data_IF_038772076009
#
_entry.id   IF_038772076009
#
_cell.length_a   1.000
_cell.length_b   1.000
_cell.length_c   1.000
_cell.angle_alpha   90.00
_cell.angle_beta   90.00
_cell.angle_gamma   90.00
#
_symmetry.space_group_name_H-M   'P 1'
#
loop_
_entity.id
_entity.type
_entity.pdbx_description
1 polymer ?
#
# COMPACT_ATOMS: atom_id res chain seq x y z
N UNK A 1 -20.43 -3.48 -28.12
CA UNK A 1 -19.49 -4.97 -27.77
C UNK A 1 -19.56 -5.85 -28.11
N UNK A 2 -20.58 -6.53 -28.88
CA UNK A 2 -20.63 -7.44 -30.36
C UNK A 2 -19.63 -6.76 -31.08
N UNK A 3 -19.64 -5.98 -31.80
CA UNK A 3 -18.81 -5.29 -33.01
C UNK A 3 -16.91 -5.12 -32.32
N UNK A 4 -16.85 -4.87 -31.21
CA UNK A 4 -15.59 -5.20 -30.87
C UNK A 4 -15.13 -6.10 -30.69
N UNK A 5 -15.57 -7.47 -29.92
CA UNK A 5 -15.38 -8.95 -30.08
C UNK A 5 -15.50 -9.87 -31.02
N UNK A 6 -15.65 -9.24 -32.02
CA UNK A 6 -15.50 -10.04 -33.44
C UNK A 6 -14.45 -9.37 -34.00
N UNK A 7 -13.08 -8.07 -33.76
CA UNK A 7 -12.46 -7.61 -34.51
C UNK A 7 -11.06 -8.44 -34.05
N UNK A 8 -10.36 -8.23 -34.96
CA UNK A 8 -8.74 -9.36 -34.72
C UNK A 8 -7.98 -8.07 -34.07
N UNK A 9 -8.28 -7.84 -33.00
CA UNK A 9 -7.45 -7.53 -31.87
C UNK A 9 -7.01 -8.04 -30.93
N UNK A 10 -5.44 -7.63 -30.12
CA UNK A 10 -4.40 -7.99 -29.49
C UNK A 10 -5.35 -7.56 -27.93
N UNK A 11 -5.79 -6.73 -27.72
CA UNK A 11 -5.86 -5.72 -26.53
C UNK A 11 -6.97 -5.41 -26.78
N UNK A 12 -7.80 -5.41 -26.14
CA UNK A 12 -9.12 -4.65 -25.58
C UNK A 12 -9.35 -4.44 -23.82
N UNK A 13 -9.18 -2.52 -23.62
CA UNK A 13 -9.77 -2.56 -22.30
C UNK A 13 -10.79 -1.42 -22.47
N UNK A 14 -11.58 -1.14 -21.59
CA UNK A 14 -12.84 -0.54 -21.12
C UNK A 14 -12.23 -0.14 -20.09
N UNK A 15 -12.21 1.44 -19.79
CA UNK A 15 -11.75 2.10 -18.96
C UNK A 15 -13.51 3.10 -18.23
N UNK A 16 -13.97 2.65 -16.83
CA UNK A 16 -15.21 3.72 -17.10
C UNK A 16 -16.19 3.73 -17.54
N UNK A 17 -16.46 2.49 -18.46
CA UNK A 17 -17.76 2.15 -19.34
C UNK A 17 -19.26 2.50 -18.49
N UNK A 18 -19.41 3.00 -19.27
CA UNK A 18 -21.08 3.48 -18.27
C UNK A 18 -22.03 2.83 -19.16
N UNK A 19 -23.04 1.69 -18.56
CA UNK A 19 -24.09 1.35 -19.57
C UNK A 19 -25.40 2.54 -19.12
N UNK A 20 -25.59 3.07 -20.15
CA UNK A 20 -27.27 3.81 -20.37
C UNK A 20 -27.99 3.18 -20.88
N UNK A 21 -28.75 3.54 -20.55
CA UNK A 21 -30.73 3.09 -19.95
C UNK A 21 -31.52 4.20 -20.57
N UNK A 22 -32.02 4.49 -21.85
CA UNK A 22 -33.29 5.64 -22.04
C UNK A 22 -34.61 5.25 -21.81
N UNK A 23 -35.18 6.55 -21.90
CA UNK A 23 -36.57 6.41 -21.57
C UNK A 23 -37.26 5.13 -22.44
N UNK A 24 -37.14 5.28 -24.01
CA UNK A 24 -37.78 4.37 -24.47
C UNK A 24 -37.47 2.87 -24.65
N UNK A 25 -36.66 3.02 -23.92
CA UNK A 25 -35.81 1.38 -23.67
C UNK A 25 -36.64 0.68 -21.92
N UNK A 26 -37.56 1.10 -21.57
CA UNK A 26 -37.80 0.30 -20.08
C UNK A 26 -38.26 -0.80 -20.45
N UNK A 27 -39.66 -0.91 -21.61
CA UNK A 27 -39.43 -2.75 -21.62
C UNK A 27 -38.67 -3.34 -22.37
N UNK A 28 -37.37 -2.39 -22.76
CA UNK A 28 -36.45 -3.31 -23.41
C UNK A 28 -35.31 -3.35 -22.35
N UNK A 29 -35.02 -2.97 -21.49
CA UNK A 29 -33.92 -3.59 -20.78
C UNK A 29 -34.67 -4.16 -19.24
N UNK A 30 -35.87 -3.69 -18.61
CA UNK A 30 -36.88 -4.34 -18.39
C UNK A 30 -36.58 -5.92 -18.54
N UNK A 31 -36.46 -6.39 -19.94
CA UNK A 31 -36.15 -7.74 -20.47
C UNK A 31 -34.61 -7.86 -20.76
N UNK A 32 -33.84 -6.94 -21.12
CA UNK A 32 -32.41 -7.06 -20.58
C UNK A 32 -31.64 -7.00 -20.00
N UNK A 33 -32.21 -8.06 -18.73
CA UNK A 33 -31.18 -7.82 -17.43
C UNK A 33 -29.62 -8.57 -17.99
N UNK A 34 -29.46 -8.96 -19.04
CA UNK A 34 -28.21 -9.81 -19.32
C UNK A 34 -27.71 -9.77 -20.66
N UNK A 35 -26.60 -9.09 -20.94
CA UNK A 35 -25.97 -9.20 -22.16
C UNK A 35 -24.64 -10.36 -22.61
N UNK A 36 -25.10 -11.24 -23.42
CA UNK A 36 -24.16 -12.21 -24.17
C UNK A 36 -23.00 -11.63 -24.69
N UNK A 37 -21.73 -11.62 -24.39
CA UNK A 37 -20.76 -11.20 -25.30
C UNK A 37 -19.55 -12.61 -26.12
N UNK A 38 -19.14 -12.96 -27.11
CA UNK A 38 -18.04 -13.63 -27.30
C UNK A 38 -16.94 -13.21 -28.05
N UNK A 39 -15.48 -13.30 -27.27
CA UNK A 39 -14.73 -12.68 -28.17
C UNK A 39 -13.82 -13.45 -28.93
N UNK A 40 -13.24 -12.88 -30.21
CA UNK A 40 -12.46 -13.77 -30.98
C UNK A 40 -11.08 -13.93 -30.26
N UNK A 41 -10.36 -15.46 -31.27
CA UNK A 41 -9.29 -15.95 -31.00
C UNK A 41 -7.85 -15.27 -30.59
N UNK A 42 -7.95 -13.64 -31.43
CA UNK A 42 -6.74 -12.82 -31.42
C UNK A 42 -6.61 -12.33 -30.06
N UNK A 43 -7.21 -12.48 -29.51
CA UNK A 43 -7.35 -11.63 -28.02
C UNK A 43 -6.34 -11.93 -26.79
N UNK A 44 -5.52 -11.46 -26.29
CA UNK A 44 -4.25 -11.46 -25.50
C UNK A 44 -4.72 -10.77 -24.11
N UNK A 45 -5.50 -10.05 -24.30
CA UNK A 45 -5.51 -8.97 -23.27
C UNK A 45 -6.80 -8.42 -23.15
N UNK A 46 -7.65 -8.88 -22.47
CA UNK A 46 -9.15 -8.33 -21.99
C UNK A 46 -9.18 -7.64 -20.41
N UNK A 47 -9.55 -6.06 -20.46
CA UNK A 47 -9.66 -5.61 -19.58
C UNK A 47 -10.89 -4.53 -19.20
N UNK A 48 -11.99 -5.09 -18.00
CA UNK A 48 -13.00 -4.22 -17.94
C UNK A 48 -12.71 -3.74 -16.51
N UNK A 49 -12.66 -2.15 -16.34
CA UNK A 49 -12.41 -1.76 -15.35
C UNK A 49 -13.05 -0.49 -15.29
N UNK A 50 -13.73 -0.78 -13.93
CA UNK A 50 -14.55 0.74 -13.39
C UNK A 50 -15.68 0.24 -14.36
N UNK A 51 -16.36 -0.36 -14.89
CA UNK A 51 -17.54 -0.24 -15.79
C UNK A 51 -18.58 -0.73 -14.85
N UNK A 52 -19.49 0.29 -14.78
CA UNK A 52 -20.55 0.41 -14.11
C UNK A 52 -22.01 0.84 -14.79
N UNK A 53 -23.28 1.11 -13.92
CA UNK A 53 -24.73 1.36 -14.76
C UNK A 53 -24.98 3.14 -13.87
N UNK A 54 -25.07 3.95 -15.55
CA UNK A 54 -25.87 5.34 -14.56
C UNK A 54 -26.88 5.26 -14.38
N UNK A 55 -27.31 5.48 -13.46
CA UNK A 55 -28.62 5.83 -12.30
C UNK A 55 -28.70 7.89 -12.55
N UNK A 56 -30.45 8.34 -13.17
CA UNK A 56 -30.13 9.15 -12.75
C UNK A 56 -30.54 9.63 -11.43
N UNK A 57 -30.16 10.59 -10.54
CA UNK A 57 -30.57 10.54 -9.14
C UNK A 57 -32.08 10.53 -8.66
N UNK A 58 -32.76 10.52 -9.98
CA UNK A 58 -34.34 11.12 -9.48
C UNK A 58 -35.19 9.44 -9.53
N UNK A 59 -35.14 9.04 -9.59
CA UNK A 59 -35.29 7.18 -9.54
C UNK A 59 -35.33 6.55 -7.97
N UNK A 60 -36.81 6.48 -7.48
CA UNK A 60 -37.09 5.99 -6.06
C UNK A 60 -36.07 4.72 -5.77
N UNK A 61 -35.81 4.26 -4.69
CA UNK A 61 -35.22 2.87 -4.54
C UNK A 61 -35.99 1.60 -4.82
N UNK A 62 -36.78 1.91 -5.68
CA UNK A 62 -37.64 0.77 -6.04
C UNK A 62 -36.36 0.21 -7.34
N UNK A 63 -35.90 -1.26 -6.53
CA UNK A 63 -34.99 -2.16 -7.12
C UNK A 63 -34.03 -2.21 -8.06
N UNK A 64 -33.19 -2.89 -6.84
CA UNK A 64 -31.73 -2.86 -7.51
C UNK A 64 -31.74 -3.84 -8.64
N UNK A 65 -31.85 -3.33 -10.01
CA UNK A 65 -32.23 -4.19 -11.10
C UNK A 65 -30.23 -3.99 -11.66
N UNK A 66 -29.57 -5.02 -11.28
CA UNK A 66 -28.22 -5.80 -11.74
C UNK A 66 -28.24 -5.68 -13.16
N UNK A 67 -27.09 -4.97 -13.86
CA UNK A 67 -26.86 -5.48 -15.46
C UNK A 67 -25.85 -6.94 -15.42
N UNK A 68 -26.25 -7.73 -15.47
CA UNK A 68 -24.99 -9.01 -16.08
C UNK A 68 -24.67 -9.03 -17.44
N UNK A 69 -23.25 -9.20 -17.51
CA UNK A 69 -22.66 -9.18 -18.56
C UNK A 69 -21.84 -10.73 -18.91
N UNK A 70 -22.53 -11.75 -19.51
CA UNK A 70 -22.06 -12.87 -19.41
C UNK A 70 -20.92 -12.76 -20.21
N UNK A 71 -20.04 -13.22 -20.16
CA UNK A 71 -18.62 -13.02 -21.21
C UNK A 71 -18.25 -14.57 -21.83
N UNK A 72 -18.29 -14.69 -23.11
CA UNK A 72 -17.63 -15.88 -23.26
C UNK A 72 -15.94 -15.88 -24.15
N UNK A 73 -15.40 -16.72 -23.20
CA UNK A 73 -13.97 -16.63 -23.44
C UNK A 73 -13.30 -17.79 -23.89
N UNK A 74 -14.49 -19.02 -24.14
CA UNK A 74 -13.41 -20.10 -24.90
C UNK A 74 -12.86 -20.21 -26.56
N UNK A 75 -13.03 -19.17 -26.99
CA UNK A 75 -12.34 -19.03 -28.22
C UNK A 75 -10.89 -17.58 -28.25
N UNK A 76 -10.98 -17.22 -26.82
CA UNK A 76 -9.53 -16.54 -26.85
C UNK A 76 -8.35 -17.54 -26.33
N UNK A 77 -8.00 -18.34 -27.15
CA UNK A 77 -6.76 -19.05 -26.94
C UNK A 77 -5.06 -18.81 -26.45
N UNK A 78 -5.69 -17.39 -27.00
CA UNK A 78 -4.28 -16.80 -26.84
C UNK A 78 -4.42 -15.76 -25.41
N UNK A 79 -5.49 -15.55 -24.62
CA UNK A 79 -5.70 -15.13 -23.60
C UNK A 79 -4.53 -15.04 -22.45
N UNK A 80 -3.90 -14.47 -22.37
CA UNK A 80 -3.49 -14.21 -21.08
C UNK A 80 -3.20 -13.36 -20.01
N UNK A 81 -3.71 -11.94 -20.43
CA UNK A 81 -4.06 -11.27 -19.20
C UNK A 81 -6.06 -11.11 -18.94
N UNK A 82 -6.98 -11.35 -17.97
CA UNK A 82 -8.25 -11.23 -17.86
C UNK A 82 -8.03 -9.60 -16.37
N UNK A 83 -8.73 -8.73 -16.82
CA UNK A 83 -9.33 -7.85 -15.36
C UNK A 83 -10.82 -8.05 -15.41
N UNK A 84 -11.43 -7.81 -14.19
CA UNK A 84 -12.50 -8.16 -14.22
C UNK A 84 -13.08 -7.19 -13.22
N UNK A 85 -13.16 -6.02 -13.16
CA UNK A 85 -13.38 -5.13 -12.28
C UNK A 85 -14.58 -4.17 -12.84
N UNK A 86 -15.49 -4.29 -11.93
CA UNK A 86 -17.33 -3.84 -12.23
C UNK A 86 -17.36 -2.89 -11.15
N UNK A 87 -17.95 -1.69 -11.58
CA UNK A 87 -18.77 -0.88 -10.19
C UNK A 87 -20.26 -1.54 -9.96
N UNK A 88 -20.38 -0.44 -9.12
CA UNK A 88 -21.91 -0.55 -8.47
C UNK A 88 -22.67 -1.24 -9.87
N UNK A 89 -23.74 -2.13 -9.47
CA UNK A 89 -24.92 -2.78 -10.22
C UNK A 89 -24.32 -3.47 -11.32
N UNK A 90 -23.04 -3.44 -12.06
CA UNK A 90 -22.82 -4.70 -12.78
C UNK A 90 -21.90 -5.46 -12.87
N UNK A 91 -22.31 -6.86 -13.07
CA UNK A 91 -21.78 -7.85 -13.36
C UNK A 91 -21.02 -8.54 -14.49
N UNK A 92 -19.78 -8.84 -14.14
CA UNK A 92 -19.47 -10.24 -15.50
C UNK A 92 -19.09 -11.41 -14.95
N UNK A 93 -20.10 -12.26 -15.74
CA UNK A 93 -19.97 -13.75 -15.39
C UNK A 93 -19.14 -13.96 -16.64
N UNK A 94 -17.70 -15.02 -15.95
CA UNK A 94 -17.21 -16.01 -17.23
C UNK A 94 -18.16 -17.24 -17.44
N UNK A 95 -18.12 -17.44 -18.65
CA UNK A 95 -19.05 -18.61 -19.43
C UNK A 95 -17.40 -19.88 -18.83
N UNK A 96 -18.37 -20.96 -18.90
CA UNK A 96 -17.75 -22.29 -17.72
C UNK A 96 -16.52 -22.81 -18.12
N UNK A 97 -15.93 -22.18 -18.98
CA UNK A 97 -14.21 -22.82 -19.50
C UNK A 97 -13.18 -21.36 -19.82
N UNK A 98 -12.26 -21.21 -18.47
CA UNK A 98 -10.87 -20.43 -18.58
C UNK A 98 -10.37 -21.04 -19.62
N UNK A 99 -9.27 -19.87 -20.42
CA UNK A 99 -8.18 -20.29 -21.37
C UNK A 99 -7.08 -20.98 -20.30
N UNK A 100 -6.66 -21.85 -20.31
CA UNK A 100 -5.78 -22.76 -19.75
C UNK A 100 -4.07 -21.93 -20.02
N UNK A 101 -4.36 -20.94 -21.19
CA UNK A 101 -2.69 -20.33 -21.36
C UNK A 101 -3.27 -18.96 -20.65
N UNK A 102 -3.92 -18.13 -19.72
CA UNK A 102 -4.56 -17.73 -19.11
C UNK A 102 -2.98 -17.56 -17.40
N UNK A 103 -2.57 -16.55 -17.59
CA UNK A 103 -1.50 -16.09 -16.35
C UNK A 103 -1.97 -14.84 -15.81
N UNK A 104 -2.48 -13.98 -16.04
CA UNK A 104 -2.53 -12.78 -15.13
C UNK A 104 -4.28 -12.37 -14.70
N UNK A 105 -4.85 -12.63 -14.04
CA UNK A 105 -6.47 -12.70 -13.29
C UNK A 105 -6.37 -11.05 -12.64
N UNK A 106 -7.39 -10.06 -12.33
CA UNK A 106 -7.71 -9.26 -11.43
C UNK A 106 -9.18 -9.95 -11.65
N UNK A 107 -9.79 -10.20 -10.23
CA UNK A 107 -10.95 -9.75 -10.34
C UNK A 107 -11.32 -8.66 -9.04
N UNK A 108 -12.33 -7.74 -9.51
CA UNK A 108 -12.91 -6.70 -8.99
C UNK A 108 -13.79 -6.71 -7.90
N UNK A 109 -14.39 -5.48 -7.01
CA UNK A 109 -15.40 -5.82 -6.00
C UNK A 109 -16.48 -6.80 -6.66
N UNK A 110 -16.76 -8.19 -6.03
CA UNK A 110 -17.52 -8.86 -6.42
C UNK A 110 -18.34 -8.74 -5.37
N UNK A 111 -19.93 -8.51 -5.41
CA UNK A 111 -20.79 -8.67 -4.56
C UNK A 111 -20.72 -9.54 -3.75
N UNK A 112 -21.28 -9.67 -2.37
CA UNK A 112 -20.87 -10.53 -1.09
C UNK A 112 -21.13 -12.13 -1.10
N UNK A 113 -21.79 -12.80 -2.31
CA UNK A 113 -22.22 -13.94 -2.76
C UNK A 113 -22.01 -14.78 -3.78
N UNK A 114 -20.78 -14.28 -4.35
CA UNK A 114 -20.57 -14.83 -6.21
C UNK A 114 -19.17 -14.72 -6.15
N UNK A 115 -18.09 -15.48 -5.07
CA UNK A 115 -16.93 -15.38 -5.98
C UNK A 115 -17.21 -15.86 -7.60
N UNK A 116 -16.43 -15.88 -8.34
CA UNK A 116 -15.98 -16.91 -10.02
C UNK A 116 -16.10 -18.27 -9.15
N UNK A 117 -17.05 -19.13 -9.78
CA UNK A 117 -16.71 -20.68 -9.08
C UNK A 117 -15.64 -20.69 -9.48
N UNK A 118 -14.63 -21.63 -8.94
CA UNK A 118 -13.69 -21.87 -8.88
C UNK A 118 -13.13 -23.00 -10.14
N UNK A 119 -14.19 -23.94 -10.87
CA UNK A 119 -14.25 -24.98 -12.03
C UNK A 119 -13.77 -23.37 -12.58
N UNK A 120 -14.03 -22.42 -12.76
CA UNK A 120 -13.16 -21.49 -13.97
C UNK A 120 -11.91 -21.68 -14.22
N UNK A 121 -11.01 -21.65 -12.77
CA UNK A 121 -9.45 -21.22 -13.12
C UNK A 121 -9.08 -22.43 -12.93
N UNK A 122 -9.26 -23.88 -12.80
CA UNK A 122 -9.14 -24.97 -12.29
C UNK A 122 -7.78 -25.72 -12.93
N UNK A 123 -7.64 -25.04 -14.44
CA UNK A 123 -6.30 -25.79 -15.87
C UNK A 123 -5.54 -24.46 -16.03
N UNK A 124 -5.99 -22.92 -15.23
CA UNK A 124 -5.46 -21.93 -15.22
C UNK A 124 -3.76 -22.06 -14.85
N UNK A 125 -2.82 -20.83 -15.33
CA UNK A 125 -1.30 -21.31 -14.64
C UNK A 125 -1.37 -19.49 -14.41
N UNK A 126 -1.97 -19.39 -13.60
CA UNK A 126 -1.75 -18.16 -13.00
C UNK A 126 -0.79 -17.84 -12.64
N UNK A 127 -0.04 -16.63 -12.91
CA UNK A 127 1.53 -16.06 -12.44
C UNK A 127 1.39 -14.94 -11.21
N UNK A 128 0.21 -14.19 -11.50
CA UNK A 128 -0.47 -12.94 -10.60
C UNK A 128 -2.06 -13.20 -10.52
N UNK A 129 -2.73 -12.91 -9.51
CA UNK A 129 -3.84 -13.07 -8.92
C UNK A 129 -3.77 -12.06 -7.77
N UNK A 130 -5.13 -10.90 -8.43
CA UNK A 130 -5.80 -9.95 -7.58
C UNK A 130 -7.41 -10.21 -7.48
N UNK A 131 -7.85 -10.11 -6.01
CA UNK A 131 -9.34 -10.24 -5.62
C UNK A 131 -9.52 -9.40 -4.34
N UNK A 132 -10.27 -8.87 -5.22
CA UNK A 132 -11.13 -7.72 -3.96
C UNK A 132 -12.45 -8.42 -3.42
N UNK A 133 -12.55 -8.47 -2.57
CA UNK A 133 -13.51 -9.26 -1.65
C UNK A 133 -14.03 -8.70 -0.15
N UNK A 134 -15.01 -8.89 -0.16
CA UNK A 134 -15.76 -8.74 1.25
C UNK A 134 -15.38 -10.15 2.30
N UNK A 135 -15.02 -10.95 2.03
CA UNK A 135 -15.01 -11.77 2.64
C UNK A 135 -13.80 -12.88 2.45
N UNK A 136 -12.52 -12.75 3.29
CA UNK A 136 -11.23 -13.46 2.84
C UNK A 136 -11.61 -14.64 2.85
N UNK A 137 -12.70 -15.32 3.82
CA UNK A 137 -12.82 -17.16 3.86
C UNK A 137 -12.98 -17.49 2.35
N UNK A 138 -14.19 -16.57 1.69
CA UNK A 138 -14.51 -16.65 0.23
C UNK A 138 -13.29 -16.71 -0.47
N UNK A 139 -11.73 -16.06 -0.44
CA UNK A 139 -11.01 -16.08 -1.09
C UNK A 139 -10.26 -17.35 -1.61
N UNK A 140 -9.77 -17.33 0.42
CA UNK A 140 -9.48 -18.71 0.96
C UNK A 140 -9.95 -19.97 0.05
N UNK A 141 -11.52 -19.84 0.14
CA UNK A 141 -11.88 -21.09 -0.49
C UNK A 141 -11.67 -21.66 -2.32
N UNK A 142 -11.93 -20.36 -2.56
CA UNK A 142 -11.58 -19.89 -4.12
C UNK A 142 -9.85 -20.18 -4.11
N UNK A 143 -9.46 -19.85 -3.52
CA UNK A 143 -7.67 -20.29 -3.54
C UNK A 143 -7.60 -21.96 -3.69
N UNK A 144 -8.00 -22.56 -2.45
CA UNK A 144 -7.76 -23.49 -2.45
C UNK A 144 -8.20 -24.96 -3.77
N UNK A 145 -9.36 -24.04 -4.46
CA UNK A 145 -9.64 -24.91 -5.98
C UNK A 145 -8.92 -24.65 -6.87
N UNK A 146 -7.95 -23.69 -7.08
CA UNK A 146 -7.63 -23.30 -8.36
C UNK A 146 -5.74 -23.67 -8.29
N UNK A 147 -5.53 -24.09 -9.45
CA UNK A 147 -4.31 -24.48 -9.21
C UNK A 147 -3.06 -23.17 -9.01
N UNK A 148 -2.25 -23.42 -7.69
CA UNK A 148 -1.38 -22.40 -7.29
C UNK A 148 -0.23 -22.55 -7.79
N UNK A 149 0.32 -23.66 -8.49
CA UNK A 149 1.81 -24.03 -8.55
C UNK A 149 2.47 -22.86 -9.12
N UNK A 150 2.25 -22.24 -9.94
CA UNK A 150 3.08 -21.57 -10.86
C UNK A 150 2.87 -19.86 -10.29
N UNK A 151 1.48 -19.61 -9.06
CA UNK A 151 1.62 -18.36 -8.64
C UNK A 151 2.31 -17.65 -7.81
N UNK A 152 2.77 -16.11 -8.31
CA UNK A 152 4.21 -15.88 -7.68
C UNK A 152 3.53 -14.43 -6.84
N UNK A 153 2.55 -14.03 -7.44
CA UNK A 153 2.20 -12.53 -6.35
C UNK A 153 0.63 -13.13 -6.39
N UNK A 154 0.25 -12.37 -5.04
CA UNK A 154 -1.81 -12.66 -5.04
C UNK A 154 -1.38 -11.28 -4.01
N UNK A 155 -2.55 -10.84 -4.53
CA UNK A 155 -3.50 -9.46 -4.06
C UNK A 155 -4.51 -9.60 -3.59
N UNK A 156 -4.94 -9.21 -2.39
CA UNK A 156 -6.19 -9.49 -1.42
C UNK A 156 -6.39 -8.38 -1.36
N UNK A 157 -7.63 -7.72 -1.82
CA UNK A 157 -8.21 -6.22 -1.21
C UNK A 157 -9.77 -6.96 -0.52
N UNK A 158 -9.31 -6.53 1.19
CA UNK A 158 -10.38 -6.71 1.57
C UNK A 158 -11.04 -5.23 2.03
N UNK A 159 -12.31 -4.95 1.43
CA UNK A 159 -13.26 -3.53 2.13
C UNK A 159 -14.33 -4.16 2.47
N UNK A 160 -14.45 -3.93 3.75
CA UNK A 160 -16.00 -4.25 4.56
C UNK A 160 -16.44 -2.61 4.70
N UNK A 161 -17.55 -3.23 3.94
CA UNK A 161 -18.35 -1.94 4.01
C UNK A 161 -19.51 -2.30 5.04
N UNK A 162 -19.07 -1.43 6.58
CA UNK A 162 -19.84 -1.26 7.44
C UNK A 162 -18.99 -0.41 8.99
N UNK A 163 -19.82 -0.21 10.06
CA UNK A 163 -19.74 0.33 10.91
C UNK A 163 -19.42 -0.35 12.80
N UNK A 164 -18.68 -1.54 11.97
CA UNK A 164 -18.56 -2.60 13.27
C UNK A 164 -16.80 -3.19 12.83
N UNK A 165 -16.69 -3.40 14.20
CA UNK A 165 -15.49 -4.36 14.01
C UNK A 165 -15.74 -5.63 13.40
N UNK A 166 -14.98 -5.95 12.52
CA UNK A 166 -15.20 -6.84 11.70
C UNK A 166 -13.82 -7.79 11.91
N UNK A 167 -13.61 -9.10 12.02
CA UNK A 167 -12.02 -9.31 12.14
C UNK A 167 -12.04 -10.48 11.03
N UNK A 168 -10.94 -9.72 10.48
CA UNK A 168 -10.11 -10.57 8.93
C UNK A 168 -9.29 -11.95 9.36
N UNK A 169 -9.82 -13.10 9.41
CA UNK A 169 -8.58 -14.22 9.95
C UNK A 169 -8.31 -14.54 9.23
N UNK A 170 -7.17 -13.98 8.85
CA UNK A 170 -6.16 -14.92 7.59
C UNK A 170 -5.30 -15.79 7.68
N UNK A 171 -5.45 -16.87 8.78
CA UNK A 171 -5.08 -18.35 9.34
C UNK A 171 -4.98 -19.22 8.62
N UNK A 172 -5.87 -19.21 7.69
CA UNK A 172 -6.15 -20.52 6.18
C UNK A 172 -5.10 -20.10 5.57
N UNK A 173 -4.92 -18.64 5.42
CA UNK A 173 -4.36 -18.26 3.67
C UNK A 173 -2.74 -18.57 4.28
N UNK A 174 -2.32 -18.53 5.26
CA UNK A 174 -0.93 -19.13 5.40
C UNK A 174 -0.71 -20.65 5.75
N UNK A 175 -1.59 -21.28 6.06
CA UNK A 175 -1.59 -22.61 5.64
C UNK A 175 -2.14 -23.20 4.49
N UNK A 176 -2.26 -22.42 3.22
CA UNK A 176 -1.77 -23.16 1.95
C UNK A 176 -0.63 -23.30 1.24
N UNK A 177 -0.53 -24.52 0.94
CA UNK A 177 0.70 -24.44 -0.18
C UNK A 177 0.67 -23.78 -1.20
N UNK A 178 1.99 -23.13 -1.74
CA UNK A 178 1.88 -22.48 -2.87
C UNK A 178 3.44 -22.78 -3.00
N UNK A 179 3.43 -23.45 -4.30
CA UNK A 179 5.32 -23.67 -4.90
C UNK A 179 5.73 -22.80 -5.09
N UNK A 180 5.39 -21.40 -5.98
CA UNK A 180 6.24 -20.35 -5.86
C UNK A 180 5.64 -18.76 -5.96
N UNK A 181 4.86 -18.75 -4.85
CA UNK A 181 4.30 -17.29 -4.18
C UNK A 181 5.61 -16.95 -3.48
N UNK A 182 5.64 -15.33 -4.08
CA UNK A 182 6.86 -14.83 -3.78
C UNK A 182 6.80 -13.25 -3.24
N UNK A 183 5.45 -12.90 -3.75
CA UNK A 183 4.88 -11.52 -2.86
C UNK A 183 3.61 -11.44 -2.42
N UNK A 184 3.47 -11.51 -1.46
CA UNK A 184 1.84 -11.34 -1.25
C UNK A 184 1.42 -9.95 -0.17
N UNK A 185 0.41 -9.63 -0.98
CA UNK A 185 -0.27 -8.20 -0.76
C UNK A 185 -1.63 -8.72 -0.06
N UNK A 186 -2.07 -7.88 1.53
CA UNK A 186 -3.12 -7.52 2.30
C UNK A 186 -3.42 -6.60 2.14
N UNK A 187 -4.84 -5.73 1.67
CA UNK A 187 -5.39 -4.34 1.91
C UNK A 187 -6.75 -4.80 2.60
N UNK A 188 -6.31 -4.49 4.03
CA UNK A 188 -7.87 -4.93 4.77
C UNK A 188 -8.48 -3.32 5.09
N UNK A 189 -8.49 -2.28 4.40
CA UNK A 189 -8.54 -1.09 4.52
C UNK A 189 -9.85 -0.55 5.04
N UNK A 190 -10.74 -1.55 5.83
CA UNK A 190 -11.84 -1.03 6.06
C UNK A 190 -11.96 -0.33 7.37
N UNK A 191 -13.05 0.71 7.74
CA UNK A 191 -12.37 1.18 9.20
C UNK A 191 -13.12 0.24 10.00
N UNK A 192 -12.21 0.14 11.13
CA UNK A 192 -12.37 -0.56 12.30
C UNK A 192 -11.81 -2.20 12.13
N UNK A 193 -10.95 -2.61 10.89
CA UNK A 193 -10.80 -4.07 10.54
C UNK A 193 -9.72 -4.45 11.24
N UNK A 194 -10.19 -5.51 11.92
CA UNK A 194 -8.81 -6.23 12.83
C UNK A 194 -8.22 -7.48 11.65
N UNK A 195 -7.27 -7.35 11.48
CA UNK A 195 -6.48 -8.80 10.98
C UNK A 195 -6.04 -9.39 11.85
N UNK A 196 -5.95 -10.65 11.80
CA UNK A 196 -6.01 -11.78 13.13
C UNK A 196 -5.41 -13.40 12.21
N UNK A 197 -4.44 -14.04 13.14
CA UNK A 197 -4.58 -14.94 12.72
C UNK A 197 -5.16 -15.71 13.98
N UNK A 198 -6.14 -17.08 14.02
CA UNK A 198 -6.24 -17.80 15.24
C UNK A 198 -5.00 -18.78 15.41
N UNK A 199 -4.45 -19.63 15.68
CA UNK A 199 -4.06 -20.77 16.62
C UNK A 199 -3.73 -21.07 15.07
N UNK A 200 -2.29 -21.02 14.77
CA UNK A 200 -1.98 -21.60 13.38
C UNK A 200 -0.66 -22.62 13.97
N UNK A 201 -0.70 -23.67 13.31
CA UNK A 201 0.63 -24.91 13.40
C UNK A 201 1.40 -24.72 12.80
N UNK A 202 1.34 -24.49 11.35
CA UNK A 202 2.55 -24.75 10.25
C UNK A 202 2.07 -23.81 9.40
N UNK A 203 3.10 -22.75 8.89
CA UNK A 203 3.05 -21.61 7.91
C UNK A 203 3.78 -22.11 6.61
N UNK A 204 3.16 -22.78 5.64
CA UNK A 204 3.22 -22.90 4.21
C UNK A 204 4.35 -22.40 3.25
N UNK A 205 3.86 -20.84 3.29
CA UNK A 205 4.60 -19.30 2.65
C UNK A 205 5.66 -19.50 3.08
N UNK A 206 6.83 -20.93 2.55
CA UNK A 206 8.54 -20.93 3.22
C UNK A 206 9.35 -19.74 1.93
N UNK A 207 8.55 -19.76 0.88
CA UNK A 207 9.32 -18.60 -0.18
C UNK A 207 8.93 -17.14 -0.24
N UNK A 208 8.22 -17.06 0.50
CA UNK A 208 7.63 -15.70 0.53
C UNK A 208 8.42 -14.74 1.13
N UNK A 209 8.87 -13.68 -0.08
CA UNK A 209 9.95 -12.91 -0.43
C UNK A 209 9.83 -11.62 0.39
N UNK A 210 8.03 -11.29 -0.08
CA UNK A 210 7.80 -9.65 -0.15
C UNK A 210 6.45 -10.09 0.70
N UNK A 211 5.78 -9.70 1.58
CA UNK A 211 4.67 -8.94 2.53
C UNK A 211 4.74 -7.70 2.46
N UNK A 212 3.48 -7.54 1.84
CA UNK A 212 2.81 -5.74 2.25
C UNK A 212 1.47 -6.27 2.94
N UNK A 213 1.24 -5.15 3.86
CA UNK A 213 -0.16 -5.18 4.78
C UNK A 213 -0.48 -4.01 5.17
N UNK A 214 -1.60 -3.82 4.51
CA UNK A 214 -2.54 -2.46 5.14
C UNK A 214 -3.73 -2.74 6.16
N UNK A 215 -3.68 -2.44 7.31
CA UNK A 215 -4.50 -2.84 7.94
C UNK A 215 -5.20 -1.71 9.23
N UNK A 216 -5.71 -1.41 9.65
CA UNK A 216 -6.13 -0.67 10.88
C UNK A 216 -5.50 -1.41 11.81
N UNK A 217 -5.79 -2.31 12.06
CA UNK A 217 -5.43 -3.54 13.05
C UNK A 217 -4.94 -4.37 13.08
N UNK A 218 -3.93 -4.80 13.20
CA UNK A 218 -3.24 -5.96 13.63
C UNK A 218 -3.05 -7.00 14.75
N UNK A 219 -3.23 -8.41 15.00
CA UNK A 219 -2.88 -9.33 16.12
C UNK A 219 -1.98 -9.48 16.69
N UNK A 220 -1.37 -9.90 17.84
CA UNK A 220 -0.13 -10.17 17.91
C UNK A 220 0.32 -12.01 17.91
N UNK A 221 -0.71 -12.24 17.69
CA UNK A 221 -0.36 -13.72 16.90
C UNK A 221 -0.15 -13.42 15.44
N UNK A 222 -0.63 -12.89 14.91
CA UNK A 222 -0.57 -12.56 13.06
C UNK A 222 0.84 -11.78 13.17
N UNK A 223 1.13 -11.23 14.22
CA UNK A 223 3.09 -10.47 14.07
C UNK A 223 3.78 -11.30 14.46
N UNK A 224 3.39 -12.46 15.16
CA UNK A 224 4.27 -13.62 15.56
C UNK A 224 4.48 -14.66 14.91
N UNK A 225 3.47 -14.50 13.78
CA UNK A 225 3.61 -15.22 12.67
C UNK A 225 4.78 -14.80 11.43
N UNK A 226 4.37 -13.44 11.25
CA UNK A 226 5.54 -12.78 10.51
C UNK A 226 6.88 -13.50 10.98
N UNK A 227 7.12 -13.38 12.01
CA UNK A 227 8.89 -13.31 12.38
C UNK A 227 8.79 -15.07 12.03
N UNK A 228 8.49 -15.67 11.33
CA UNK A 228 8.34 -17.51 11.01
C UNK A 228 8.93 -17.01 9.87
N UNK A 229 8.62 -16.24 9.06
CA UNK A 229 8.92 -16.00 7.32
C UNK A 229 10.35 -15.77 7.35
N UNK A 230 11.25 -16.79 7.33
CA UNK A 230 12.90 -16.83 7.21
C UNK A 230 13.48 -16.64 5.50
N UNK A 231 12.33 -16.38 5.12
CA UNK A 231 12.70 -16.34 2.93
C UNK A 231 12.27 -14.26 3.27
N UNK A 232 11.79 -13.91 4.28
CA UNK A 232 11.35 -12.66 3.81
C UNK A 232 12.28 -11.16 3.89
N UNK A 233 12.35 -10.88 2.73
CA UNK A 233 13.15 -9.67 2.29
C UNK A 233 12.28 -8.56 2.74
N UNK A 234 11.34 -7.78 2.25
CA UNK A 234 10.52 -7.09 2.40
C UNK A 234 9.36 -7.02 2.97
N UNK A 235 9.46 -6.09 4.27
CA UNK A 235 8.13 -6.17 4.57
C UNK A 235 7.34 -4.90 4.85
N UNK A 236 6.53 -4.36 4.50
CA UNK A 236 5.69 -3.30 4.53
C UNK A 236 4.39 -3.30 5.55
N UNK A 237 4.66 -3.00 6.49
CA UNK A 237 2.74 -2.89 7.11
C UNK A 237 2.36 -1.29 7.52
N UNK A 238 1.17 -1.19 7.51
CA UNK A 238 0.61 0.25 7.38
C UNK A 238 -0.30 0.12 8.40
N UNK A 239 -0.33 0.90 9.65
CA UNK A 239 -1.60 0.67 10.25
C UNK A 239 -1.84 1.88 10.90
N UNK A 240 -3.95 2.35 10.52
CA UNK A 240 -4.20 3.95 10.24
C UNK A 240 -4.51 4.05 12.10
N UNK A 241 -4.46 3.30 13.24
CA UNK A 241 -5.13 4.06 14.49
C UNK A 241 -4.12 3.92 15.26
N UNK A 242 -4.29 4.80 16.34
CA UNK A 242 -3.63 4.94 17.55
C UNK A 242 -3.61 4.90 18.73
N UNK A 243 -3.38 4.03 19.04
CA UNK A 243 -3.50 3.49 20.23
C UNK A 243 -2.17 2.86 21.08
N UNK A 244 -1.21 3.55 21.99
CA UNK A 244 -0.55 3.31 22.79
C UNK A 244 -0.12 1.95 23.27
N UNK A 245 -1.12 0.78 23.39
CA UNK A 245 -1.05 -0.49 23.69
C UNK A 245 -0.31 -1.17 22.97
N UNK A 246 -0.71 -0.94 21.77
CA UNK A 246 0.33 -2.17 20.13
C UNK A 246 1.15 -1.45 20.02
N UNK A 247 2.14 -0.59 20.48
CA UNK A 247 3.49 -0.30 19.99
C UNK A 247 4.61 -1.02 20.69
N UNK A 248 4.67 -1.45 22.07
CA UNK A 248 5.76 -2.31 22.72
C UNK A 248 5.50 -3.97 21.71
N UNK A 249 4.46 -4.09 21.30
CA UNK A 249 4.10 -5.87 20.57
C UNK A 249 5.04 -5.58 19.44
N UNK A 250 4.74 -4.50 18.60
CA UNK A 250 4.93 -4.54 17.28
C UNK A 250 6.62 -3.94 17.70
N UNK A 251 7.48 -3.59 18.81
CA UNK A 251 8.61 -3.56 18.62
C UNK A 251 9.25 -4.80 18.63
N UNK A 252 8.48 -5.62 20.01
CA UNK A 252 9.23 -6.74 20.16
C UNK A 252 9.03 -7.90 19.09
N UNK A 253 8.23 -8.03 17.94
CA UNK A 253 8.16 -8.69 17.03
C UNK A 253 9.03 -8.31 15.96
N UNK A 254 9.62 -6.99 15.63
CA UNK A 254 9.85 -6.41 14.30
C UNK A 254 11.88 -7.05 14.44
N UNK A 255 12.16 -6.84 16.34
CA UNK A 255 13.52 -7.18 16.52
C UNK A 255 13.46 -8.61 16.40
N UNK A 256 12.58 -9.34 16.63
CA UNK A 256 12.17 -10.94 16.78
C UNK A 256 12.36 -11.78 14.73
N UNK A 257 12.40 -10.64 13.73
CA UNK A 257 12.17 -10.81 12.17
C UNK A 257 13.77 -12.10 12.05
N UNK A 258 13.21 -13.06 11.62
CA UNK A 258 14.16 -13.97 11.00
C UNK A 258 14.83 -14.02 9.86
N UNK A 259 13.91 -13.46 9.00
CA UNK A 259 14.18 -13.09 7.69
C UNK A 259 15.30 -12.48 7.36
N UNK A 260 16.20 -12.26 6.01
CA UNK A 260 17.16 -11.07 5.72
C UNK A 260 16.26 -10.20 4.98
N UNK A 261 15.95 -9.05 6.05
CA UNK A 261 15.04 -8.23 5.48
C UNK A 261 16.29 -7.07 5.10
N UNK A 262 15.37 -6.61 3.97
CA UNK A 262 16.68 -5.77 3.26
C UNK A 262 15.76 -4.16 3.04
N UNK A 263 14.40 -4.77 2.97
CA UNK A 263 13.50 -3.27 3.12
C UNK A 263 12.54 -3.24 4.21
N UNK A 264 12.16 -2.36 4.95
CA UNK A 264 11.12 -2.08 5.88
C UNK A 264 10.49 -0.85 6.15
N UNK A 265 9.01 -0.88 5.75
CA UNK A 265 7.71 0.04 6.35
C UNK A 265 7.46 0.15 7.06
N UNK A 266 7.16 0.78 8.31
CA UNK A 266 6.78 0.57 9.92
C UNK A 266 5.94 2.20 9.69
N UNK A 267 4.61 1.58 9.48
CA UNK A 267 3.27 3.16 10.13
C UNK A 267 2.54 2.76 11.34
N UNK A 268 3.47 3.31 12.32
CA UNK A 268 2.43 3.07 13.85
C UNK A 268 3.56 4.03 14.51
N UNK A 269 2.54 4.43 15.36
CA UNK A 269 2.76 5.64 16.62
C UNK A 269 4.26 5.15 17.42
N UNK A 270 5.38 5.05 17.06
CA UNK A 270 6.65 4.90 17.69
C UNK A 270 7.38 5.86 17.61
N UNK A 271 8.00 5.97 18.99
CA UNK A 271 9.31 6.96 19.03
C UNK A 271 10.54 6.53 18.03
N UNK A 272 10.98 7.56 17.77
CA UNK A 272 12.33 7.41 16.86
C UNK A 272 13.20 6.20 17.58
N UNK A 273 13.39 6.64 19.00
CA UNK A 273 14.09 5.54 20.13
C UNK A 273 13.60 4.21 19.71
N UNK A 274 12.71 4.22 19.77
CA UNK A 274 11.37 2.87 19.64
C UNK A 274 11.86 2.14 18.36
N UNK A 275 11.78 2.81 17.70
CA UNK A 275 12.08 2.16 15.92
C UNK A 275 13.18 1.85 16.25
N UNK A 276 14.56 2.62 16.58
CA UNK A 276 15.76 2.27 16.17
C UNK A 276 16.41 1.16 16.62
N UNK A 277 15.77 0.87 18.04
CA UNK A 277 15.96 -0.35 19.09
C UNK A 277 15.50 -1.69 18.22
N UNK A 278 13.92 -1.43 17.81
CA UNK A 278 13.64 -2.90 17.14
C UNK A 278 13.95 -2.65 15.54
N UNK A 279 15.05 -2.00 14.85
CA UNK A 279 15.47 -2.09 13.90
C UNK A 279 17.00 -2.51 13.89
N UNK A 280 17.53 -2.04 15.23
CA UNK A 280 18.80 -2.27 15.94
C UNK A 280 19.64 -3.96 15.32
N UNK A 281 18.72 -5.24 15.46
CA UNK A 281 19.30 -6.53 15.18
C UNK A 281 19.22 -6.97 13.69
N UNK A 282 18.50 -5.99 12.68
CA UNK A 282 18.00 -6.51 11.60
C UNK A 282 19.46 -5.99 10.68
N UNK A 283 19.82 -6.46 10.41
CA UNK A 283 21.81 -5.83 9.94
C UNK A 283 21.64 -6.64 8.63
N UNK A 284 20.51 -6.63 8.11
CA UNK A 284 20.54 -6.87 6.38
C UNK A 284 19.97 -5.61 6.14
N UNK A 285 19.19 -4.77 6.44
CA UNK A 285 18.15 -3.71 6.58
C UNK A 285 19.25 -2.77 5.56
N UNK A 286 19.00 -2.34 4.45
CA UNK A 286 19.17 -1.61 3.59
C UNK A 286 18.44 -0.29 3.61
N UNK A 287 17.28 -0.35 3.66
CA UNK A 287 16.15 0.41 3.37
C UNK A 287 14.87 0.30 4.55
N UNK A 288 14.95 2.28 5.00
CA UNK A 288 14.06 1.88 6.21
C UNK A 288 12.95 2.85 5.62
N UNK A 289 11.76 2.99 6.06
CA UNK A 289 11.02 4.04 5.27
C UNK A 289 9.75 4.10 6.92
N UNK A 290 9.81 5.33 6.95
CA UNK A 290 9.45 5.65 8.00
C UNK A 290 7.92 6.53 7.95
N UNK A 291 7.10 6.50 8.21
CA UNK A 291 5.62 7.40 7.95
C UNK A 291 5.62 8.52 9.05
N UNK A 292 6.11 9.38 8.78
CA UNK A 292 6.15 10.57 9.53
C UNK A 292 4.47 10.84 10.31
N UNK A 293 3.56 10.67 9.90
CA UNK A 293 2.22 10.84 10.54
C UNK A 293 2.58 10.16 11.46
N UNK A 294 3.17 8.89 11.84
CA UNK A 294 3.09 7.80 13.22
C UNK A 294 4.19 8.42 13.94
N UNK A 295 5.34 9.50 13.47
CA UNK A 295 6.47 9.22 15.03
C UNK A 295 5.67 10.90 15.86
N UNK A 296 6.07 9.99 16.80
CA UNK A 296 5.21 11.13 18.13
C UNK A 296 6.42 12.15 18.52
N UNK A 297 6.76 13.38 18.01
CA UNK A 297 7.24 14.39 18.30
C UNK A 297 7.92 14.34 20.05
N UNK A 298 9.27 13.81 20.29
CA UNK A 298 8.85 13.14 21.94
C UNK A 298 9.11 15.10 22.82
N UNK A 299 8.84 16.27 21.63
CA UNK A 299 9.12 17.70 21.95
C UNK A 299 7.90 17.72 22.92
N UNK A 300 6.54 17.39 23.11
CA UNK A 300 5.43 17.67 24.07
C UNK A 300 5.84 17.14 25.63
N UNK A 301 6.28 15.99 25.54
CA UNK A 301 6.79 15.30 26.50
C UNK A 301 7.51 16.21 28.13
N UNK A 302 8.40 16.80 27.62
CA UNK A 302 9.38 17.74 29.12
C UNK A 302 8.14 19.08 29.23
N UNK A 303 7.20 19.36 28.74
CA UNK A 303 6.99 21.02 29.57
C UNK A 303 5.25 20.46 29.64
N UNK A 304 4.63 19.48 28.86
CA UNK A 304 3.32 19.16 29.62
C UNK A 304 3.28 18.18 30.76
N UNK A 305 3.93 17.43 32.13
CA UNK A 305 3.27 16.86 32.41
C UNK A 305 2.22 17.39 33.23
N UNK A 306 1.48 17.02 32.58
CA UNK A 306 0.05 17.16 33.81
C UNK A 306 -0.94 15.63 33.25
N UNK A 307 -0.12 14.33 33.58
CA UNK A 307 -0.58 13.50 33.90
C UNK A 307 -1.06 12.85 35.06
N UNK A 308 -2.21 13.56 35.24
CA UNK A 308 -2.50 12.93 36.87
C UNK A 308 -3.29 11.50 35.64
N UNK A 309 -2.97 10.50 36.61
CA UNK A 309 -3.52 9.07 36.88
C UNK A 309 -2.48 8.05 35.35
N UNK A 310 -1.31 8.21 35.58
CA UNK A 310 -0.70 6.71 35.34
C UNK A 310 0.75 6.78 35.99
N UNK A 311 0.31 6.37 37.13
CA UNK A 311 1.81 6.16 37.84
C UNK A 311 2.29 4.96 37.01
N UNK A 312 3.89 5.47 36.01
CA UNK A 312 4.63 4.14 35.72
C UNK A 312 4.61 2.88 37.10
N UNK A 313 4.46 1.44 36.59
CA UNK A 313 4.87 0.73 37.41
C UNK A 313 6.22 0.26 37.49
N UNK A 314 6.80 0.82 38.85
CA UNK A 314 7.80 0.11 38.75
C UNK A 314 9.12 0.50 38.30
N UNK A 315 9.30 1.32 37.16
CA UNK A 315 10.60 1.14 36.69
C UNK A 315 11.99 0.98 37.04
N UNK A 316 12.45 -0.26 36.82
CA UNK A 316 13.83 -0.63 37.33
C UNK A 316 14.95 -0.01 37.34
N UNK A 317 15.14 0.93 38.48
CA UNK A 317 16.41 2.15 38.47
C UNK A 317 17.35 1.62 37.41
N UNK A 318 17.70 0.85 37.28
CA UNK A 318 18.38 0.31 35.93
C UNK A 318 18.04 0.99 34.37
N UNK A 319 16.85 1.17 34.71
CA UNK A 319 16.55 1.38 33.44
C UNK A 319 16.59 3.09 32.84
N UNK A 320 16.48 3.89 34.46
CA UNK A 320 17.17 5.40 34.34
C UNK A 320 18.26 5.63 34.03
N UNK A 321 19.31 4.70 34.84
CA UNK A 321 20.65 4.98 34.57
C UNK A 321 21.36 4.27 33.31
N UNK A 322 20.17 3.96 32.61
CA UNK A 322 20.79 3.78 31.13
C UNK A 322 20.69 4.77 30.02
N UNK A 323 19.58 5.63 30.48
CA UNK A 323 19.43 7.03 29.98
C UNK A 323 20.72 7.48 29.93
N UNK A 324 21.47 8.07 30.97
CA UNK A 324 23.14 8.59 31.15
C UNK A 324 24.21 7.80 29.95
N UNK A 325 23.93 6.64 29.91
CA UNK A 325 25.23 5.85 28.62
C UNK A 325 24.64 6.10 27.49
N UNK A 326 25.02 6.71 26.57
CA UNK A 326 24.17 7.37 25.76
C UNK A 326 25.81 6.69 24.25
N UNK A 327 25.74 5.03 24.59
CA UNK A 327 26.50 4.49 23.69
C UNK A 327 25.05 4.59 22.33
N UNK A 328 25.52 5.48 21.26
CA UNK A 328 24.85 5.94 19.93
C UNK A 328 24.57 4.35 19.47
N UNK A 329 23.60 3.49 18.86
CA UNK A 329 23.84 2.76 18.34
C UNK A 329 23.49 3.54 16.75
N UNK A 330 24.91 3.38 16.08
CA UNK A 330 24.58 3.23 14.74
C UNK A 330 24.15 2.70 13.59
N UNK A 331 23.14 2.59 12.99
CA UNK A 331 22.07 1.62 12.28
C UNK A 331 23.24 1.84 10.71
N UNK A 332 23.61 0.59 9.77
CA UNK A 332 24.38 0.38 9.19
C UNK A 332 23.19 0.85 7.73
N UNK A 333 22.18 1.64 7.39
CA UNK A 333 21.60 2.15 6.52
C UNK A 333 21.97 2.40 5.01
N UNK A 334 21.86 1.89 4.13
CA UNK A 334 22.04 2.86 3.09
C UNK A 334 21.16 4.13 2.69
N UNK A 335 19.51 4.18 2.83
CA UNK A 335 18.68 4.75 2.22
C UNK A 335 17.90 5.08 3.48
N UNK A 336 17.19 5.92 4.19
CA UNK A 336 16.37 6.39 4.75
C UNK A 336 15.30 8.02 4.11
N UNK A 337 14.03 6.58 4.36
CA UNK A 337 12.50 7.40 3.55
C UNK A 337 11.73 8.03 4.95
N UNK A 338 11.50 9.13 4.69
CA UNK A 338 10.35 9.82 5.78
C UNK A 338 9.41 10.20 4.67
N UNK A 339 8.31 9.82 4.95
CA UNK A 339 7.13 10.62 4.58
C UNK A 339 6.73 11.50 5.50
N UNK A 340 6.27 12.95 4.86
CA UNK A 340 5.86 13.97 5.76
C UNK A 340 4.85 14.41 5.22
N UNK A 341 3.39 13.98 6.18
CA UNK A 341 2.15 14.52 5.42
C UNK A 341 1.50 16.37 6.87
N UNK A 342 2.56 16.75 7.98
CA UNK A 342 2.54 18.09 8.69
C UNK A 342 3.39 19.00 7.77
N UNK A 343 3.96 20.34 8.36
CA UNK A 343 4.36 21.06 7.80
C UNK A 343 6.41 21.06 8.52
N UNK A 344 6.75 22.01 7.66
CA UNK A 344 8.33 21.64 7.19
C UNK A 344 9.07 21.74 8.85
N UNK A 345 8.52 22.43 9.23
CA UNK A 345 8.80 22.86 11.02
C UNK A 345 8.62 21.66 11.90
N UNK A 346 7.91 20.59 11.68
CA UNK A 346 8.00 19.45 12.33
C UNK A 346 9.15 18.63 11.77
N UNK A 347 9.05 18.31 10.19
CA UNK A 347 10.19 17.78 9.96
C UNK A 347 11.92 18.40 10.59
N UNK A 348 11.73 20.03 10.74
CA UNK A 348 13.12 20.66 11.29
C UNK A 348 13.21 19.94 12.77
N UNK A 349 12.13 19.41 13.25
CA UNK A 349 12.32 19.20 14.68
C UNK A 349 12.41 17.96 14.91
N UNK A 350 12.29 17.19 13.88
CA UNK A 350 12.38 15.50 14.07
C UNK A 350 14.13 15.10 13.65
N UNK A 351 14.51 16.11 12.33
CA UNK A 351 15.64 16.14 12.02
C UNK A 351 16.99 16.60 13.12
N UNK A 352 16.13 17.47 13.80
CA UNK A 352 17.55 18.15 14.91
C UNK A 352 17.21 17.11 16.39
N UNK A 353 16.35 16.12 16.26
CA UNK A 353 16.21 14.56 17.64
C UNK A 353 17.38 14.01 17.73
N UNK A 354 17.87 14.32 18.95
CA UNK A 354 19.29 13.16 19.10
C UNK A 354 19.10 12.22 18.70
N UNK A 355 17.96 11.67 18.46
CA UNK A 355 18.33 10.18 18.12
C UNK A 355 17.85 9.48 17.19
N UNK A 356 18.48 11.03 16.00
CA UNK A 356 18.35 10.70 14.68
C UNK A 356 19.61 10.56 14.34
N UNK A 357 20.72 10.54 15.44
CA UNK A 357 22.29 10.02 15.17
C UNK A 357 22.16 8.93 15.01
N UNK A 358 21.35 7.93 15.19
CA UNK A 358 21.36 6.92 14.49
C UNK A 358 21.70 6.64 13.54
N UNK A 359 20.97 7.28 12.27
CA UNK A 359 20.87 7.36 11.29
C UNK A 359 21.76 8.04 10.50
N UNK A 360 22.97 8.90 11.35
CA UNK A 360 23.93 9.35 10.66
C UNK A 360 24.91 8.71 9.27
N UNK A 361 25.08 7.66 9.17
CA UNK A 361 25.95 6.39 8.43
C UNK A 361 25.38 6.34 7.16
N UNK A 362 23.96 6.80 6.94
CA UNK A 362 22.97 6.94 5.76
C UNK A 362 23.96 7.83 4.71
N UNK A 363 23.69 6.93 3.62
CA UNK A 363 24.26 7.38 2.14
C UNK A 363 22.95 8.11 1.22
N UNK A 364 21.39 7.85 1.59
CA UNK A 364 20.75 8.67 1.17
C UNK A 364 19.32 8.91 1.86
N UNK A 365 18.77 9.73 2.05
CA UNK A 365 17.88 10.14 2.15
C UNK A 365 16.58 10.60 1.24
N UNK A 366 15.31 10.31 1.61
CA UNK A 366 14.40 10.24 0.57
C UNK A 366 13.72 11.20 1.70
N UNK A 367 12.68 12.18 1.13
CA UNK A 367 12.05 12.88 2.20
C UNK A 367 10.80 12.97 1.16
N UNK A 368 9.88 12.21 1.27
CA UNK A 368 8.21 12.32 1.18
C UNK A 368 7.51 13.22 1.69
N UNK A 369 6.86 14.58 0.44
CA UNK A 369 6.34 15.32 1.17
C UNK A 369 4.70 15.43 0.50
N UNK A 370 3.48 14.73 1.11
CA UNK A 370 2.44 14.98 0.96
C UNK A 370 1.66 16.26 1.24
N UNK A 371 1.45 17.14 0.40
CA UNK A 371 0.39 18.04 0.62
C UNK A 371 -1.13 18.00 1.10
N UNK A 372 -1.02 18.50 1.86
CA UNK A 372 -2.75 18.09 2.43
C UNK A 372 -3.89 19.15 1.92
N UNK A 373 -3.27 20.10 1.02
CA UNK A 373 -4.43 20.81 0.25
C UNK A 373 -2.99 21.22 -1.16
N UNK A 374 -3.84 20.88 -2.36
CA UNK A 374 -3.02 21.33 -3.38
C UNK A 374 -2.83 23.43 -3.69
N UNK A 375 -4.04 23.69 -2.86
CA UNK A 375 -3.71 25.17 -3.54
C UNK A 375 -3.03 26.11 -2.29
N UNK A 376 -2.29 25.64 -1.52
CA UNK A 376 -1.86 26.12 -0.29
C UNK A 376 -0.04 26.52 -0.30
N UNK A 377 0.07 25.28 -1.47
CA UNK A 377 1.78 25.88 -1.94
C UNK A 377 2.26 27.56 -2.27
N UNK A 378 1.70 28.11 -3.31
CA UNK A 378 1.81 29.29 -3.54
C UNK A 378 2.14 30.46 -2.05
N UNK A 379 1.70 30.17 -1.11
CA UNK A 379 1.44 31.46 -0.08
C UNK A 379 2.08 30.83 1.46
N UNK A 380 2.43 29.22 0.84
CA UNK A 380 3.40 29.10 2.16
C UNK A 380 4.89 28.61 1.60
N UNK A 381 5.18 29.01 0.08
CA UNK A 381 6.40 28.82 0.37
C UNK A 381 7.63 30.56 0.42
N UNK A 382 6.59 31.04 -0.16
CA UNK A 382 7.86 32.44 0.55
C UNK A 382 8.02 32.43 2.13
N UNK A 383 7.53 32.04 3.13
CA UNK A 383 7.85 32.03 4.21
C UNK A 383 8.83 31.17 4.58
N UNK A 384 8.30 30.15 3.84
CA UNK A 384 9.09 28.41 3.51
C UNK A 384 10.91 28.89 3.18
N UNK A 385 11.06 29.82 2.84
CA UNK A 385 12.65 30.15 2.24
C UNK A 385 13.78 30.16 3.61
N UNK A 386 13.73 30.69 4.42
CA UNK A 386 14.56 30.58 5.56
C UNK A 386 14.62 29.16 6.15
N UNK A 387 12.97 28.33 6.50
CA UNK A 387 12.81 27.15 7.29
C UNK A 387 13.60 25.98 6.28
N UNK A 388 13.38 26.07 4.66
CA UNK A 388 13.69 24.91 3.95
C UNK A 388 15.57 25.02 3.73
N UNK A 389 16.27 26.44 3.99
CA UNK A 389 17.72 26.38 3.62
C UNK A 389 18.18 25.80 5.03
N UNK A 390 17.17 26.05 6.26
CA UNK A 390 18.12 25.59 7.81
C UNK A 390 17.69 24.20 7.50
N UNK A 391 16.36 23.42 6.87
CA UNK A 391 16.10 22.07 6.76
C UNK A 391 17.66 21.31 6.02
N UNK A 392 17.87 21.83 4.96
CA UNK A 392 19.12 21.24 3.91
C UNK A 392 20.00 21.77 5.01
N UNK A 393 20.94 22.60 5.50
CA UNK A 393 21.64 22.69 6.59
C UNK A 393 21.91 21.85 7.80
N UNK A 394 20.62 21.72 8.51
CA UNK A 394 20.43 20.71 9.54
C UNK A 394 20.71 19.41 8.94
N UNK A 395 20.13 19.32 7.88
CA UNK A 395 19.90 17.39 7.54
C UNK A 395 21.75 17.26 7.27
N UNK A 396 22.39 18.44 6.17
CA UNK A 396 23.41 17.98 6.35
C UNK A 396 24.47 17.85 7.51
N UNK A 397 24.68 18.80 8.07
CA UNK A 397 24.50 18.53 9.86
C UNK A 397 24.71 17.54 10.37
N UNK A 398 23.23 16.29 10.66
CA UNK A 398 22.64 15.47 11.20
C UNK A 398 23.62 14.28 10.43
N UNK A 399 23.62 14.24 9.37
CA UNK A 399 24.14 13.09 7.82
C UNK A 399 25.57 13.61 7.09
N UNK A 400 26.32 13.27 8.33
CA UNK A 400 27.47 13.93 7.53
C UNK A 400 28.23 12.79 6.27
N UNK A 401 27.57 11.73 6.25
CA UNK A 401 28.19 10.49 5.61
C UNK A 401 27.02 10.40 4.02
N UNK A 402 25.91 11.38 3.71
CA UNK A 402 24.78 11.90 2.82
C UNK A 402 25.55 12.26 1.64
N UNK A 403 25.15 11.02 0.33
CA UNK A 403 25.45 11.68 -0.71
C UNK A 403 24.58 12.27 -1.49
N UNK A 404 23.48 11.46 -1.05
CA UNK A 404 21.85 12.18 -2.05
C UNK A 404 20.48 12.04 -0.93
N UNK A 405 20.24 13.92 -1.12
CA UNK A 405 19.56 14.00 -0.14
C UNK A 405 18.17 14.16 -1.53
N UNK A 406 17.12 13.43 -1.46
CA UNK A 406 15.75 13.51 -2.49
C UNK A 406 14.41 13.79 -1.63
N UNK A 407 14.36 14.92 -2.62
CA UNK A 407 12.63 15.69 -2.09
C UNK A 407 11.35 14.95 -3.29
N UNK A 408 10.50 14.16 -3.00
CA UNK A 408 9.99 13.59 -3.56
C UNK A 408 8.76 13.87 -3.26
N UNK A 409 7.80 14.85 -4.13
CA UNK A 409 6.46 14.98 -3.69
C UNK A 409 5.62 14.66 -4.74
N UNK A 410 4.56 14.31 -4.16
CA UNK A 410 3.52 13.42 -4.55
C UNK A 410 2.27 14.07 -4.66
N UNK A 411 1.62 14.30 -5.40
CA UNK A 411 -0.12 14.63 -5.59
C UNK A 411 -0.90 13.87 -6.60
N UNK A 412 -1.98 13.67 -6.14
CA UNK A 412 -3.27 12.45 -6.69
C UNK A 412 -3.07 13.91 -8.28
N UNK A 413 -2.91 14.91 -8.71
CA UNK A 413 -3.02 15.41 -9.98
C UNK A 413 -2.18 16.73 -9.13
N UNK A 414 -0.90 16.52 -9.95
CA UNK A 414 -0.22 18.29 -10.14
C UNK A 414 -0.26 18.22 -11.36
N UNK A 415 -0.59 20.22 -11.04
CA UNK A 415 -0.85 20.82 -12.60
C UNK A 415 0.75 21.24 -13.51
N UNK A 416 0.42 20.79 -14.46
CA UNK A 416 1.72 21.83 -14.98
C UNK A 416 2.67 22.72 -14.39
N UNK A 417 1.61 23.83 -13.69
CA UNK A 417 1.71 25.21 -13.33
C UNK A 417 2.68 24.88 -11.68
N UNK A 418 1.49 24.35 -11.31
CA UNK A 418 2.37 23.67 -9.82
C UNK A 418 3.51 23.02 -10.34
N UNK A 419 3.91 22.38 -11.19
CA UNK A 419 5.16 21.19 -11.33
C UNK A 419 5.92 22.58 -11.85
N UNK A 420 5.96 23.61 -12.78
CA UNK A 420 6.79 24.51 -13.17
C UNK A 420 7.10 25.52 -11.65
N UNK A 421 5.99 25.95 -10.70
CA UNK A 421 6.85 26.41 -9.90
C UNK A 421 7.25 26.07 -8.94
N UNK A 422 7.43 24.48 -8.50
CA UNK A 422 8.23 23.38 -7.88
C UNK A 422 9.54 23.36 -8.28
N UNK A 423 9.42 23.43 -9.49
CA UNK A 423 10.77 23.64 -10.57
C UNK A 423 11.44 24.58 -10.33
N UNK A 424 11.18 25.80 -10.42
CA UNK A 424 11.63 27.32 -10.34
C UNK A 424 12.08 27.40 -9.20
N UNK A 425 11.30 27.18 -7.97
CA UNK A 425 11.37 26.83 -6.51
C UNK A 425 12.99 26.74 -6.24
N UNK A 426 12.93 25.39 -6.46
CA UNK A 426 13.72 24.60 -6.52
C UNK A 426 15.58 24.70 -7.07
N UNK A 427 15.14 24.57 -8.26
CA UNK A 427 16.40 25.49 -9.63
C UNK A 427 16.78 26.96 -9.36
N UNK A 428 16.31 27.80 -8.70
CA UNK A 428 16.70 29.12 -8.46
C UNK A 428 17.46 29.14 -7.24
N UNK A 429 17.21 28.03 -6.28
CA UNK A 429 17.76 27.90 -5.04
C UNK A 429 18.85 27.17 -5.13
N UNK A 430 18.96 26.11 -6.13
CA UNK A 430 20.11 25.15 -7.08
C UNK A 430 21.17 26.48 -7.08
N UNK A 431 21.00 27.22 -7.41
CA UNK A 431 21.86 28.80 -7.55
C UNK A 431 23.05 29.00 -6.75
N UNK A 432 22.46 28.93 -5.18
CA UNK A 432 22.70 29.53 -3.73
C UNK A 432 23.55 28.17 -3.18
N UNK A 433 23.08 26.89 -3.54
CA UNK A 433 23.86 25.98 -2.88
C UNK A 433 25.08 25.19 -4.21
N UNK A 434 24.62 25.59 -5.64
CA UNK A 434 25.98 25.10 -6.59
C UNK A 434 26.98 25.21 -5.91
N UNK A 435 27.49 26.37 -5.33
CA UNK A 435 29.08 25.76 -4.84
C UNK A 435 29.82 24.55 -4.82
N UNK A 436 28.30 23.93 -3.93
CA UNK A 436 29.00 22.24 -3.27
C UNK A 436 28.44 21.02 -3.21
N UNK A 437 27.43 21.36 -4.67
CA UNK A 437 26.36 20.24 -4.57
C UNK A 437 25.70 19.82 -6.38
N UNK A 438 25.33 19.35 -6.81
CA UNK A 438 24.34 18.73 -8.21
C UNK A 438 23.06 18.68 -7.72
N UNK A 439 22.51 19.13 -8.54
CA UNK A 439 20.73 19.05 -8.57
C UNK A 439 20.13 18.45 -9.79
N UNK A 440 19.09 17.41 -9.74
CA UNK A 440 18.68 16.71 -11.00
C UNK A 440 16.95 17.13 -10.18
N UNK A 441 16.41 16.88 -11.58
CA UNK A 441 14.58 17.23 -11.39
C UNK A 441 13.86 15.96 -12.80
N UNK A 442 13.08 15.06 -11.87
CA UNK A 442 12.50 14.60 -12.98
C UNK A 442 10.72 14.77 -12.20
N UNK A 443 9.88 14.99 -13.46
CA UNK A 443 8.58 14.82 -13.47
C UNK A 443 7.59 14.37 -14.35
N UNK A 444 6.58 14.25 -13.73
CA UNK A 444 6.25 13.67 -14.35
C UNK A 444 4.21 13.92 -14.14
N UNK A 445 3.14 13.15 -14.20
CA UNK A 445 1.52 13.61 -14.03
C UNK A 445 1.42 12.92 -12.71
N UNK A 446 2.12 12.15 -12.37
CA UNK A 446 1.54 11.79 -10.74
C UNK A 446 2.96 12.49 -9.61
N UNK A 447 3.90 12.32 -9.97
CA UNK A 447 5.29 13.22 -9.29
C UNK A 447 6.57 13.58 -9.64
N UNK A 448 6.94 14.49 -8.24
CA UNK A 448 7.65 15.52 -8.73
C UNK A 448 9.32 15.17 -7.99
N UNK A 449 10.24 14.82 -8.64
CA UNK A 449 11.35 14.69 -7.67
C UNK A 449 12.26 15.29 -7.98
N UNK A 450 13.10 16.09 -7.07
CA UNK A 450 14.04 16.68 -6.71
C UNK A 450 15.42 15.53 -5.94
N UNK A 451 16.57 15.68 -6.74
CA UNK A 451 17.70 15.07 -5.87
C UNK A 451 18.90 15.88 -6.10
N UNK A 452 19.42 16.21 -4.61
CA UNK A 452 20.46 16.76 -4.27
C UNK A 452 21.71 15.70 -4.06
N UNK A 453 22.74 15.74 -5.04
CA UNK A 453 23.95 14.89 -5.19
C UNK A 453 25.31 16.21 -3.82
N UNK A 454 25.38 15.63 -3.24
CA UNK A 454 27.02 16.25 -2.64
C UNK A 454 28.37 15.75 -3.50
#
# INVERSE_FOLDING_TARGET
LEKVSNMKLESLMFIGCTFLTSKDTVQTVQQCKQIEVAFGESYENICFNRCGWFRPILSPLAHKQMIIIKVNLNKCVKLRNLTVNMGEYASVILSKQIVGGLRYLTLGKMNCDWLLPSFWCYDARLEYLSIDIFNLKLAVNFLKEINRNELKHLVLICILDGCLLETCDASNLFNLDFAALKVLEINAGGLYNKLSSGSTSEIQMRKLETLKIWCPYLDEVFMQMITELEMLKHLEICMYDDEDVKCKSLCRQLSNLKGPIEKLLVSSELTIYELVRSIEPLKTLKEFRIDGRSIRPTFDSLANQSYDKCQPAKVDANEQNLMESKNVVHLKLHTLHVSVDSTYEELIELMLCQDFEAFADIIKLVIDLVPTRPGVIQVSFESMQTQFNRLIESVLETFEQLDVLVFCYKSSDISEEEAHILREFFSSRCKSLKERCEWSDKCNEEQTIFELYK
#
